data_IF_074950231578
#
_entry.id   IF_074950231578
#
_cell.length_a   1.000
_cell.length_b   1.000
_cell.length_c   1.000
_cell.angle_alpha   90.00
_cell.angle_beta   90.00
_cell.angle_gamma   90.00
#
_symmetry.space_group_name_H-M   'P 1'
#
loop_
_entity.id
_entity.type
_entity.pdbx_description
1 polymer ?
#
# COMPACT_ATOMS: atom_id res chain seq x y z
N UNK A 1 23.74 -16.96 -36.97
CA UNK A 1 23.63 -17.87 -36.05
C UNK A 1 23.32 -17.00 -34.48
N UNK A 2 22.48 -17.03 -34.12
CA UNK A 2 21.84 -16.93 -32.46
C UNK A 2 22.35 -17.56 -31.56
N UNK A 3 23.51 -16.85 -31.01
CA UNK A 3 24.20 -17.40 -29.51
C UNK A 3 23.20 -17.44 -28.64
N UNK A 4 22.90 -18.44 -28.04
CA UNK A 4 22.14 -18.94 -27.01
C UNK A 4 22.49 -17.77 -25.68
N UNK A 5 21.65 -17.20 -24.95
CA UNK A 5 22.36 -16.11 -23.98
C UNK A 5 22.27 -16.94 -22.89
N UNK A 6 24.17 -16.86 -23.14
CA UNK A 6 24.78 -17.71 -21.74
C UNK A 6 24.97 -16.38 -20.80
N UNK A 7 25.92 -16.66 -19.54
CA UNK A 7 26.09 -15.64 -18.64
C UNK A 7 27.81 -16.00 -18.80
N UNK A 8 28.05 -14.84 -18.99
CA UNK A 8 29.81 -15.29 -18.99
C UNK A 8 30.51 -15.18 -17.68
N UNK A 9 31.16 -16.10 -17.99
CA UNK A 9 31.91 -17.10 -17.00
C UNK A 9 33.53 -16.96 -16.73
N UNK A 10 34.37 -16.79 -15.73
CA UNK A 10 35.90 -16.89 -16.06
C UNK A 10 36.66 -15.59 -16.14
N UNK A 11 37.56 -15.72 -17.45
CA UNK A 11 38.15 -14.29 -17.92
C UNK A 11 37.35 -13.28 -18.47
N UNK A 12 36.04 -14.38 -19.23
CA UNK A 12 34.82 -13.52 -20.32
C UNK A 12 34.53 -12.45 -19.19
N UNK A 13 34.04 -12.43 -17.37
CA UNK A 13 33.31 -11.98 -16.80
C UNK A 13 34.14 -10.94 -16.33
N UNK A 14 35.67 -11.01 -15.91
CA UNK A 14 36.36 -10.51 -15.52
C UNK A 14 36.89 -9.00 -16.34
N UNK A 15 37.08 -9.20 -17.89
CA UNK A 15 36.98 -8.23 -18.83
C UNK A 15 35.68 -7.35 -18.90
N UNK A 16 34.55 -7.75 -18.50
CA UNK A 16 33.30 -7.29 -18.82
C UNK A 16 33.16 -5.96 -17.39
N UNK A 17 33.51 -6.74 -16.24
CA UNK A 17 33.60 -5.89 -15.23
C UNK A 17 34.63 -4.81 -15.18
N UNK A 18 35.91 -4.69 -15.53
CA UNK A 18 36.90 -4.03 -16.24
C UNK A 18 36.32 -3.03 -17.83
N UNK A 19 35.67 -3.46 -18.25
CA UNK A 19 34.91 -2.77 -19.37
C UNK A 19 33.76 -1.73 -18.37
N UNK A 20 33.06 -2.13 -17.63
CA UNK A 20 31.86 -1.52 -16.90
C UNK A 20 32.76 -0.54 -16.02
N UNK A 21 33.76 -0.93 -15.45
CA UNK A 21 33.93 -0.34 -14.43
C UNK A 21 35.05 0.90 -15.01
N UNK A 22 35.72 1.08 -16.36
CA UNK A 22 36.04 2.09 -17.13
C UNK A 22 35.20 2.99 -17.69
N UNK A 23 34.06 2.82 -17.33
CA UNK A 23 32.86 4.09 -17.36
C UNK A 23 32.26 4.52 -16.79
N UNK A 24 31.94 5.86 -16.16
CA UNK A 24 31.00 5.91 -15.14
C UNK A 24 29.88 6.01 -16.16
N UNK A 25 28.70 5.57 -15.01
CA UNK A 25 26.93 5.54 -15.75
C UNK A 25 26.69 5.32 -17.40
N UNK A 26 27.56 5.24 -18.50
CA UNK A 26 27.20 4.97 -19.94
C UNK A 26 26.68 3.98 -19.93
N UNK A 27 26.55 2.37 -19.38
CA UNK A 27 25.79 1.47 -19.45
C UNK A 27 24.43 1.16 -18.26
N UNK A 28 24.57 1.85 -17.32
CA UNK A 28 23.37 2.10 -16.30
C UNK A 28 23.23 3.27 -15.55
N UNK A 29 21.98 3.73 -16.41
CA UNK A 29 21.43 4.77 -15.74
C UNK A 29 20.27 4.28 -14.90
N UNK A 30 20.13 4.39 -13.80
CA UNK A 30 18.60 4.29 -12.98
C UNK A 30 17.92 5.02 -13.73
N UNK A 31 16.66 4.59 -14.38
CA UNK A 31 15.49 5.89 -14.74
C UNK A 31 14.89 6.42 -13.51
N UNK A 32 14.81 7.97 -13.21
CA UNK A 32 13.92 8.15 -12.07
C UNK A 32 12.87 7.87 -12.10
N UNK A 33 12.19 7.66 -11.30
CA UNK A 33 10.27 7.00 -10.71
C UNK A 33 9.49 8.13 -10.96
N UNK A 34 8.72 7.17 -12.01
CA UNK A 34 8.15 8.78 -12.36
C UNK A 34 6.95 8.89 -11.26
N UNK A 35 6.85 9.91 -10.56
CA UNK A 35 5.91 10.51 -9.99
C UNK A 35 4.95 10.74 -10.39
N UNK A 36 3.67 10.83 -9.77
CA UNK A 36 2.35 11.31 -10.07
C UNK A 36 2.12 12.27 -9.21
N UNK A 37 1.59 13.42 -9.68
CA UNK A 37 1.07 14.65 -8.78
C UNK A 37 -0.17 14.75 -9.34
N UNK A 38 -1.33 14.19 -9.06
CA UNK A 38 -2.52 14.14 -8.60
C UNK A 38 -3.18 15.01 -8.14
N UNK A 39 -3.52 16.22 -8.67
CA UNK A 39 -4.10 17.65 -8.25
C UNK A 39 -5.33 17.24 -7.48
N UNK A 40 -5.43 16.93 -6.30
CA UNK A 40 -6.86 16.71 -5.70
C UNK A 40 -7.32 17.90 -4.92
N UNK A 41 -7.73 18.98 -5.76
CA UNK A 41 -7.84 20.01 -5.23
C UNK A 41 -9.45 20.25 -5.44
N UNK A 42 -10.03 19.55 -6.91
CA UNK A 42 -11.08 19.23 -7.18
C UNK A 42 -12.10 18.37 -6.53
N UNK A 43 -11.14 17.04 -5.98
CA UNK A 43 -11.88 16.05 -5.21
C UNK A 43 -12.42 16.28 -3.70
N UNK A 44 -13.81 15.55 -4.02
CA UNK A 44 -14.68 15.28 -2.53
C UNK A 44 -13.99 15.09 -1.18
N UNK A 45 -14.26 14.92 -0.51
CA UNK A 45 -13.96 14.40 0.88
C UNK A 45 -13.67 13.05 0.79
N UNK A 46 -14.69 12.53 0.14
CA UNK A 46 -15.04 10.97 0.22
C UNK A 46 -14.06 10.46 -0.82
N UNK A 47 -13.44 10.73 -1.86
CA UNK A 47 -13.18 10.71 -3.08
C UNK A 47 -11.34 10.40 -2.90
N UNK A 48 -10.85 11.30 -1.93
CA UNK A 48 -9.87 11.70 -0.96
C UNK A 48 -9.36 10.01 -0.40
N UNK A 49 -10.66 9.47 0.15
CA UNK A 49 -10.29 8.63 1.06
C UNK A 49 -10.57 7.04 0.43
N UNK A 50 -10.55 7.48 -0.99
CA UNK A 50 -10.37 6.22 -2.01
C UNK A 50 -12.28 5.45 -2.43
N UNK A 51 -12.97 6.10 -1.61
CA UNK A 51 -14.47 5.42 -2.04
C UNK A 51 -14.93 6.45 -3.56
N UNK A 52 -15.46 5.29 -4.41
CA UNK A 52 -15.99 5.94 -5.54
C UNK A 52 -17.13 6.02 -5.48
N UNK A 53 -18.47 5.70 -4.42
CA UNK A 53 -19.81 6.98 -4.49
C UNK A 53 -19.76 7.19 -3.23
N UNK A 54 -20.84 8.21 -2.92
CA UNK A 54 -20.78 8.73 -2.19
C UNK A 54 -21.44 7.90 -0.87
N UNK A 55 -22.77 6.91 -1.56
CA UNK A 55 -23.51 6.30 -0.59
C UNK A 55 -22.61 5.21 0.11
N UNK A 56 -21.16 4.46 -0.71
CA UNK A 56 -20.23 3.78 0.22
C UNK A 56 -19.58 4.46 1.55
N UNK A 57 -19.28 5.56 1.06
CA UNK A 57 -18.73 6.54 1.79
C UNK A 57 -19.48 6.72 3.43
N UNK A 58 -21.09 6.85 3.28
CA UNK A 58 -22.30 7.32 3.84
C UNK A 58 -22.26 5.78 5.17
N UNK A 59 -22.30 4.85 4.07
CA UNK A 59 -22.51 3.27 4.76
C UNK A 59 -21.66 3.57 5.48
N UNK A 60 -20.23 3.62 5.36
CA UNK A 60 -19.24 3.38 6.43
C UNK A 60 -18.68 3.88 7.61
N UNK A 61 -19.13 5.37 7.20
CA UNK A 61 -19.72 6.21 8.72
C UNK A 61 -20.50 5.60 9.28
N UNK A 62 -21.64 5.08 8.71
CA UNK A 62 -22.72 5.01 9.56
C UNK A 62 -22.32 3.36 10.25
N UNK A 63 -21.81 2.36 9.78
CA UNK A 63 -21.14 1.11 10.30
C UNK A 63 -20.28 1.40 11.73
N UNK A 64 -19.29 2.28 10.66
CA UNK A 64 -17.81 2.64 12.36
C UNK A 64 -18.57 3.60 13.04
N UNK A 65 -19.64 4.17 13.32
CA UNK A 65 -20.01 5.46 14.18
C UNK A 65 -21.01 3.92 15.27
N UNK A 66 -21.27 3.17 14.41
CA UNK A 66 -22.20 2.09 15.41
C UNK A 66 -21.48 1.47 16.30
N UNK A 67 -19.94 1.60 16.01
CA UNK A 67 -19.11 0.95 17.03
C UNK A 67 -18.97 1.46 18.63
N UNK A 68 -19.67 3.01 18.58
CA UNK A 68 -20.01 3.87 19.66
C UNK A 68 -21.28 3.38 20.31
N UNK A 69 -22.12 2.81 19.86
CA UNK A 69 -23.39 2.19 20.42
C UNK A 69 -23.30 0.79 20.72
N UNK A 70 -22.53 0.41 20.63
CA UNK A 70 -22.65 -1.25 20.95
C UNK A 70 -22.48 -0.90 23.10
N UNK A 71 -21.44 -0.05 23.23
CA UNK A 71 -21.55 0.16 24.56
C UNK A 71 -22.66 1.18 25.29
N UNK A 72 -23.80 1.45 24.14
CA UNK A 72 -24.69 1.78 24.77
C UNK A 72 -25.77 0.08 25.22
N UNK A 73 -25.36 -0.72 24.73
CA UNK A 73 -25.99 -1.60 24.64
C UNK A 73 -25.94 -2.98 25.71
N UNK A 74 -24.99 -2.16 26.59
CA UNK A 74 -23.91 -3.10 27.15
C UNK A 74 -25.20 -3.37 28.98
N UNK A 75 -26.07 -2.56 28.86
CA UNK A 75 -27.05 -2.57 29.91
C UNK A 75 -28.01 -3.85 29.68
N UNK A 76 -28.13 -4.17 28.44
CA UNK A 76 -28.92 -5.49 28.18
C UNK A 76 -28.04 -6.64 28.73
N UNK A 77 -27.17 -6.87 28.75
CA UNK A 77 -26.53 -7.78 28.82
C UNK A 77 -25.55 -8.00 30.18
N UNK A 78 -25.27 -7.01 30.97
CA UNK A 78 -25.04 -6.21 32.42
C UNK A 78 -26.01 -6.21 33.20
N UNK A 79 -26.40 -7.55 33.26
CA UNK A 79 -27.72 -7.43 34.50
C UNK A 79 -27.05 -7.81 35.89
N UNK A 80 -26.94 -6.35 36.54
CA UNK A 80 -25.78 -6.76 38.15
C UNK A 80 -26.82 -7.56 38.71
N UNK A 81 -28.15 -8.40 38.21
CA UNK A 81 -28.51 -9.45 39.44
C UNK A 81 -27.98 -10.78 39.52
N UNK A 82 -26.99 -11.33 38.75
CA UNK A 82 -26.09 -12.54 39.31
C UNK A 82 -24.70 -12.39 40.23
N UNK A 83 -25.08 -11.98 41.56
CA UNK A 83 -24.31 -11.53 42.84
C UNK A 83 -25.04 -12.52 43.71
N UNK A 84 -25.79 -13.13 43.55
CA UNK A 84 -26.34 -14.25 44.31
C UNK A 84 -24.92 -14.55 45.28
N UNK A 85 -24.20 -13.98 46.31
CA UNK A 85 -23.49 -14.34 47.10
C UNK A 85 -24.17 -14.10 48.30
N UNK A 86 -25.31 -15.13 48.57
CA UNK A 86 -25.52 -15.30 50.16
C UNK A 86 -24.54 -16.60 50.87
#
# INVERSE_FOLDING_TARGET
>A
MEHPPTVPVGEEFELLQDVLSSTDNVYYKPRSRREYHIDSSSLKKFQILGFEHYADYVGYLGTNALSNHTADLDFLFNDDRENYND
#
